data_IF_292221932221
#
_entry.id   IF_292221932221
#
_cell.length_a   1.000
_cell.length_b   1.000
_cell.length_c   1.000
_cell.angle_alpha   90.00
_cell.angle_beta   90.00
_cell.angle_gamma   90.00
#
_symmetry.space_group_name_H-M   'P 1'
#
loop_
_entity.id
_entity.type
_entity.pdbx_description
1 polymer ?
#
# COMPACT_ATOMS: atom_id res chain seq x y z
N UNK A 1 15.48 -3.10 -1.05
CA UNK A 1 14.59 -3.73 -0.58
C UNK A 1 14.02 -2.14 -0.30
N UNK A 2 12.76 -2.00 -0.23
CA UNK A 2 12.06 -0.45 0.05
C UNK A 2 9.83 -0.58 0.93
N UNK A 3 10.05 -0.76 2.00
CA UNK A 3 8.76 -0.30 2.65
C UNK A 3 8.13 0.84 2.71
N UNK A 4 6.99 1.49 2.24
CA UNK A 4 6.39 2.79 2.70
C UNK A 4 5.42 2.59 3.40
N UNK A 5 4.81 3.35 3.98
CA UNK A 5 3.69 3.38 4.84
C UNK A 5 3.00 4.59 5.09
N UNK A 6 2.24 4.79 4.64
CA UNK A 6 0.84 5.98 4.37
C UNK A 6 0.14 6.39 5.97
N UNK A 7 0.28 7.09 6.03
CA UNK A 7 -1.03 7.36 7.12
C UNK A 7 -1.87 8.75 6.75
N UNK A 8 -3.11 8.39 6.73
CA UNK A 8 -3.84 8.91 5.81
C UNK A 8 -4.57 10.05 7.14
N UNK A 9 -4.62 10.15 8.30
CA UNK A 9 -4.66 10.91 9.29
C UNK A 9 -4.32 12.39 9.06
N UNK A 10 -2.36 11.94 9.23
CA UNK A 10 -1.78 12.97 8.81
C UNK A 10 -0.75 13.62 7.60
N UNK A 11 -1.29 12.46 6.58
CA UNK A 11 -0.75 12.59 5.81
C UNK A 11 0.52 12.70 5.13
N UNK A 12 1.29 12.08 6.26
CA UNK A 12 2.32 11.86 5.72
C UNK A 12 2.79 9.88 5.07
N UNK A 13 3.98 10.11 4.58
CA UNK A 13 4.43 9.19 3.82
C UNK A 13 6.09 9.02 4.60
N UNK A 14 6.19 7.51 5.45
CA UNK A 14 6.93 7.11 6.16
C UNK A 14 8.16 5.86 5.13
N UNK A 15 8.94 6.08 5.11
CA UNK A 15 10.21 5.23 4.14
C UNK A 15 11.07 4.48 5.11
N UNK A 16 10.65 3.14 5.61
CA UNK A 16 11.78 2.85 5.93
C UNK A 16 13.18 2.99 5.98
N UNK A 17 13.85 3.06 6.96
CA UNK A 17 15.22 3.44 6.77
C UNK A 17 15.80 2.70 7.78
N UNK A 18 17.68 2.38 7.44
CA UNK A 18 18.33 1.66 8.24
C UNK A 18 19.00 2.74 9.36
N UNK A 19 18.45 3.96 9.78
CA UNK A 19 18.88 4.29 10.85
C UNK A 19 17.80 4.14 12.19
N UNK A 20 18.48 4.46 13.38
CA UNK A 20 18.23 4.23 14.85
C UNK A 20 16.95 4.98 15.05
N UNK A 21 15.93 4.03 15.31
CA UNK A 21 14.10 4.00 15.42
C UNK A 21 13.60 2.91 15.63
N UNK A 22 13.32 1.95 16.76
CA UNK A 22 13.11 0.97 16.60
C UNK A 22 10.84 1.06 16.19
N UNK A 23 10.96 0.93 15.35
CA UNK A 23 9.39 1.13 14.93
C UNK A 23 8.97 -0.22 14.16
N UNK A 24 9.81 -1.16 12.85
CA UNK A 24 9.54 -2.05 12.12
C UNK A 24 10.34 -2.71 12.47
N UNK A 25 9.82 -4.15 12.73
CA UNK A 25 10.42 -5.09 12.97
C UNK A 25 10.61 -6.31 11.80
N UNK A 26 11.98 -6.21 11.13
CA UNK A 26 12.06 -7.30 10.13
C UNK A 26 13.14 -8.43 10.43
N UNK A 27 12.25 -9.88 9.67
CA UNK A 27 12.28 -10.82 10.01
C UNK A 27 13.80 -11.28 10.09
N UNK A 28 14.60 -11.26 8.65
CA UNK A 28 15.72 -11.20 8.54
C UNK A 28 16.55 -10.26 6.89
N UNK A 29 17.61 -9.78 6.86
CA UNK A 29 17.89 -8.52 5.79
C UNK A 29 17.93 -9.31 4.15
N UNK A 30 17.84 -10.82 4.04
CA UNK A 30 18.26 -11.21 3.04
C UNK A 30 16.94 -11.99 2.84
N UNK A 31 16.12 -12.30 3.65
CA UNK A 31 14.81 -13.33 3.22
C UNK A 31 13.36 -13.22 4.21
N UNK A 32 12.83 -13.20 3.76
CA UNK A 32 10.71 -13.74 4.49
C UNK A 32 10.96 -14.94 5.18
N UNK A 33 10.16 -14.71 6.31
CA UNK A 33 10.20 -15.76 7.05
C UNK A 33 8.97 -16.28 6.60
N UNK A 34 9.24 -18.07 6.64
CA UNK A 34 7.95 -19.28 6.43
C UNK A 34 7.21 -18.89 7.26
N UNK A 35 5.58 -18.98 7.04
CA UNK A 35 4.69 -19.15 7.69
C UNK A 35 3.99 -20.70 8.62
N UNK A 36 5.09 -21.65 9.15
CA UNK A 36 4.70 -23.14 9.35
C UNK A 36 4.45 -23.62 7.94
N UNK A 37 3.43 -24.26 7.44
CA UNK A 37 3.43 -25.15 6.16
C UNK A 37 3.02 -24.65 5.08
N UNK A 38 2.75 -23.02 5.33
CA UNK A 38 1.83 -22.50 4.25
C UNK A 38 2.76 -21.98 3.35
N UNK A 39 2.17 -21.66 2.11
CA UNK A 39 2.85 -20.93 0.79
C UNK A 39 3.17 -19.47 1.46
N UNK A 40 2.25 -19.21 2.36
CA UNK A 40 2.53 -17.53 2.58
C UNK A 40 4.02 -17.31 3.64
N UNK A 41 4.47 -15.95 3.03
CA UNK A 41 5.55 -15.61 4.17
C UNK A 41 5.94 -14.42 4.91
N UNK A 42 5.82 -14.41 6.06
CA UNK A 42 6.10 -12.84 6.97
C UNK A 42 7.50 -12.62 6.21
N UNK A 43 6.73 -11.05 5.81
CA UNK A 43 7.95 -9.92 5.38
C UNK A 43 8.04 -9.33 6.19
N UNK A 44 6.97 -8.60 7.26
CA UNK A 44 7.37 -7.20 8.08
C UNK A 44 6.26 -7.51 9.42
N UNK A 45 6.85 -7.12 10.59
CA UNK A 45 6.00 -7.20 11.46
C UNK A 45 5.50 -5.28 11.87
N UNK A 46 4.61 -5.01 11.85
CA UNK A 46 4.41 -3.28 11.98
C UNK A 46 3.51 -3.22 13.32
N UNK A 47 4.62 -1.96 13.78
CA UNK A 47 3.94 -1.85 15.58
C UNK A 47 2.80 -0.57 15.48
N UNK A 48 1.94 -0.82 15.44
CA UNK A 48 0.82 0.25 15.67
C UNK A 48 0.93 0.68 16.56
N UNK A 49 1.89 1.07 17.34
CA UNK A 49 2.02 2.81 18.54
C UNK A 49 3.11 3.28 17.14
N UNK A 50 3.29 3.15 16.07
CA UNK A 50 4.71 4.06 15.83
C UNK A 50 3.03 4.71 14.49
N UNK A 51 3.57 6.20 15.00
CA UNK A 51 2.92 7.07 14.02
C UNK A 51 2.57 7.40 12.91
N UNK A 52 2.90 6.77 11.91
CA UNK A 52 2.70 6.47 10.62
C UNK A 52 1.82 5.20 10.46
N UNK A 53 1.62 4.74 11.00
CA UNK A 53 0.95 3.39 11.50
C UNK A 53 -0.68 4.19 11.90
N UNK A 54 -1.44 4.40 10.74
CA UNK A 54 -2.77 4.75 10.76
C UNK A 54 -3.83 3.34 11.04
N UNK A 55 -3.11 2.04 11.70
CA UNK A 55 -4.23 0.89 11.67
C UNK A 55 -4.66 0.37 12.63
N UNK A 56 -5.76 0.25 13.12
CA UNK A 56 -5.63 -0.04 14.80
C UNK A 56 -6.97 -1.80 14.24
N UNK A 57 -6.05 -2.59 14.98
CA UNK A 57 -6.97 -3.72 15.23
C UNK A 57 -7.29 -3.89 16.52
N UNK A 58 -8.56 -4.33 17.36
CA UNK A 58 -8.43 -4.82 18.42
C UNK A 58 -7.34 -5.96 18.87
N UNK A 59 -6.76 -5.57 19.87
CA UNK A 59 -6.39 -6.63 20.91
C UNK A 59 -4.91 -6.52 19.87
N UNK A 60 -4.63 -6.39 19.38
CA UNK A 60 -3.49 -6.81 18.24
C UNK A 60 -2.57 -5.37 18.56
N UNK A 61 -0.95 -5.57 18.63
CA UNK A 61 -0.07 -4.98 19.01
C UNK A 61 0.85 -4.24 17.41
N UNK A 62 0.81 -5.95 16.59
CA UNK A 62 1.51 -5.76 15.71
C UNK A 62 0.58 -6.44 13.89
N UNK A 63 0.75 -5.52 13.15
CA UNK A 63 0.31 -5.87 11.85
C UNK A 63 1.08 -6.73 11.33
N UNK A 64 1.26 -7.94 10.53
CA UNK A 64 1.92 -8.40 9.46
C UNK A 64 1.42 -8.04 8.35
N UNK A 65 2.85 -7.99 7.72
CA UNK A 65 2.95 -8.17 6.40
C UNK A 65 3.03 -9.51 5.64
N UNK A 66 2.20 -10.17 5.01
CA UNK A 66 2.13 -11.53 4.38
C UNK A 66 2.83 -11.22 2.90
N UNK A 67 2.97 -12.80 2.09
CA UNK A 67 2.65 -12.73 1.09
C UNK A 67 3.53 -13.77 0.34
N UNK A 68 3.47 -14.30 -0.95
CA UNK A 68 3.58 -15.61 -1.29
C UNK A 68 4.77 -15.16 -1.81
N UNK A 69 6.26 -15.17 -1.51
CA UNK A 69 7.35 -15.14 -2.18
C UNK A 69 8.43 -15.99 -3.02
N UNK A 70 7.57 -17.38 -2.72
CA UNK A 70 8.53 -18.84 -3.14
C UNK A 70 7.94 -19.36 -4.03
N UNK A 71 6.59 -19.30 -4.69
CA UNK A 71 5.50 -19.96 -5.66
C UNK A 71 4.68 -19.23 -6.13
N UNK A 72 5.20 -17.38 -6.56
CA UNK A 72 3.85 -16.50 -6.91
C UNK A 72 3.39 -16.69 -8.10
N UNK A 73 1.77 -16.55 -7.55
CA UNK A 73 0.92 -16.88 -9.06
C UNK A 73 0.18 -15.69 -8.77
N UNK A 74 0.43 -14.52 -8.97
CA UNK A 74 -0.30 -13.15 -8.60
C UNK A 74 -1.75 -12.91 -8.68
N UNK A 75 -2.37 -13.78 -7.57
CA UNK A 75 -3.35 -13.92 -7.16
C UNK A 75 -3.75 -12.93 -5.90
N UNK A 76 -4.57 -12.04 -5.98
CA UNK A 76 -4.89 -11.78 -4.79
C UNK A 76 -5.01 -12.07 -3.66
N UNK A 77 -4.31 -11.35 -2.21
CA UNK A 77 -4.29 -12.40 -1.01
C UNK A 77 -5.25 -12.10 0.10
N UNK A 78 -6.08 -12.19 0.95
CA UNK A 78 -6.96 -11.38 1.71
C UNK A 78 -6.35 -12.36 3.40
N UNK A 79 -6.66 -11.67 4.12
CA UNK A 79 -6.61 -12.14 5.55
C UNK A 79 -6.97 -11.03 6.56
N UNK A 80 -7.70 -11.72 7.64
CA UNK A 80 -7.42 -10.74 8.86
C UNK A 80 -6.69 -11.20 10.39
N UNK A 81 -5.72 -9.98 10.17
CA UNK A 81 -5.60 -10.39 11.87
C UNK A 81 -6.25 -10.57 13.39
N UNK A 82 -5.85 -11.70 13.65
CA UNK A 82 -6.55 -12.51 15.30
C UNK A 82 -6.02 -11.70 16.26
N UNK A 83 -4.95 -12.23 16.43
CA UNK A 83 -4.20 -11.76 17.23
C UNK A 83 -2.47 -11.41 17.25
N UNK A 84 -1.74 -10.87 17.68
CA UNK A 84 -0.15 -10.96 17.36
C UNK A 84 0.56 -12.00 16.61
N UNK A 85 -0.34 -13.13 17.19
CA UNK A 85 0.52 -14.51 16.71
C UNK A 85 -0.01 -15.08 15.79
N UNK A 86 -1.72 -14.73 15.09
CA UNK A 86 -2.28 -15.46 14.03
C UNK A 86 -3.01 -14.52 13.45
N UNK A 87 -3.45 -15.43 11.90
CA UNK A 87 -4.05 -14.80 11.11
C UNK A 87 -5.06 -15.58 10.71
N UNK A 88 -6.09 -15.00 9.95
CA UNK A 88 -6.93 -16.39 9.60
C UNK A 88 -7.12 -15.69 7.68
N UNK A 89 -7.13 -16.44 6.56
CA UNK A 89 -6.74 -16.63 5.50
C UNK A 89 -8.18 -16.34 4.82
N UNK A 90 -8.76 -15.43 4.26
CA UNK A 90 -10.28 -15.41 3.65
C UNK A 90 -10.69 -16.09 2.70
N UNK A 91 -9.67 -16.80 1.92
CA UNK A 91 -10.06 -17.63 0.72
C UNK A 91 -10.40 -19.28 1.85
N UNK A 92 -9.41 -19.60 2.97
CA UNK A 92 -9.13 -20.79 3.12
C UNK A 92 -10.13 -21.11 4.47
N UNK A 93 -10.55 -19.92 5.30
CA UNK A 93 -11.26 -19.73 6.51
C UNK A 93 -10.39 -20.42 7.79
N UNK A 94 -9.40 -20.37 7.29
CA UNK A 94 -8.70 -21.03 8.60
C UNK A 94 -7.53 -20.53 9.58
N UNK A 95 -7.02 -20.66 10.90
CA UNK A 95 -6.40 -19.97 11.44
C UNK A 95 -5.22 -20.26 10.70
N UNK A 96 -3.89 -19.51 10.67
CA UNK A 96 -2.50 -19.48 10.96
C UNK A 96 -1.93 -18.94 11.62
N UNK A 97 -1.00 -19.67 12.27
CA UNK A 97 0.15 -19.24 13.37
C UNK A 97 1.19 -18.95 12.95
N UNK A 98 1.65 -17.31 13.02
CA UNK A 98 2.57 -16.44 12.57
C UNK A 98 4.00 -17.15 13.39
N UNK A 99 4.90 -16.97 12.46
CA UNK A 99 5.98 -17.75 13.11
C UNK A 99 6.21 -16.74 14.59
N UNK A 100 7.24 -17.06 16.04
CA UNK A 100 7.57 -16.34 16.67
C UNK A 100 8.83 -15.82 16.80
N UNK A 101 8.52 -14.11 16.68
CA UNK A 101 9.88 -13.14 15.94
C UNK A 101 10.66 -13.30 16.91
N UNK A 102 12.21 -13.54 17.19
CA UNK A 102 12.93 -13.22 18.08
C UNK A 102 13.31 -12.55 17.74
N UNK A 103 13.79 -11.40 18.24
CA UNK A 103 13.70 -9.86 19.10
C UNK A 103 15.08 -9.36 18.68
N UNK A 104 15.77 -10.98 19.31
CA UNK A 104 17.55 -10.46 19.33
C UNK A 104 18.13 -10.38 17.83
N UNK A 105 17.07 -11.41 16.94
CA UNK A 105 17.63 -11.58 15.48
C UNK A 105 16.86 -11.09 14.21
N UNK A 106 16.12 -10.17 14.62
CA UNK A 106 15.32 -8.97 14.18
C UNK A 106 15.87 -7.90 14.40
N UNK A 107 15.98 -7.17 12.48
CA UNK A 107 16.22 -6.04 12.22
C UNK A 107 15.60 -5.00 12.30
N UNK A 108 15.92 -3.73 13.18
CA UNK A 108 14.68 -2.82 13.52
C UNK A 108 15.32 -1.53 12.56
N UNK A 109 13.84 -1.45 11.78
CA UNK A 109 14.10 -0.25 10.94
C UNK A 109 13.12 1.13 11.59
N UNK A 110 13.47 2.50 11.27
CA UNK A 110 12.49 3.51 12.12
C UNK A 110 11.68 3.97 10.23
N UNK A 111 11.01 4.62 10.27
CA UNK A 111 10.32 5.81 9.65
C UNK A 111 11.17 6.68 9.53
N UNK A 112 11.30 7.35 8.32
CA UNK A 112 11.71 8.59 7.72
C UNK A 112 10.20 9.36 7.27
N UNK A 113 9.60 10.22 7.74
CA UNK A 113 8.69 11.28 7.48
C UNK A 113 8.86 12.25 6.29
N UNK A 114 8.40 11.88 5.25
CA UNK A 114 8.23 12.83 4.15
C UNK A 114 7.33 14.05 4.56
N UNK A 115 6.85 14.88 4.63
CA UNK A 115 6.37 15.77 4.76
C UNK A 115 5.30 15.75 3.12
N UNK A 116 4.25 15.71 3.15
CA UNK A 116 3.02 15.97 1.90
C UNK A 116 2.35 17.08 2.20
N UNK A 117 2.29 18.00 1.48
CA UNK A 117 1.59 19.07 1.55
C UNK A 117 0.14 18.16 0.42
N UNK A 118 -0.51 18.20 0.97
CA UNK A 118 -1.41 17.23 0.37
C UNK A 118 -2.47 18.66 -0.72
N UNK A 119 -2.38 19.90 -0.32
CA UNK A 119 -2.94 21.22 -0.97
C UNK A 119 -2.17 21.72 -1.93
N UNK A 120 -0.36 21.36 -2.27
CA UNK A 120 0.26 21.52 -3.17
C UNK A 120 0.35 20.52 -4.48
N UNK A 121 0.04 21.04 -5.74
CA UNK A 121 0.15 19.94 -6.81
C UNK A 121 1.36 18.84 -7.31
N UNK A 122 2.59 19.76 -6.67
CA UNK A 122 3.76 19.23 -6.95
C UNK A 122 3.95 18.18 -6.05
N UNK A 123 3.56 18.24 -4.53
CA UNK A 123 3.64 17.08 -3.73
C UNK A 123 2.21 15.90 -3.78
N UNK A 124 0.65 16.67 -4.26
CA UNK A 124 -0.52 15.49 -4.14
C UNK A 124 0.22 14.93 -5.27
N UNK A 125 0.55 14.90 -6.16
CA UNK A 125 1.04 14.67 -7.49
C UNK A 125 1.72 13.42 -7.54
N UNK A 126 2.54 13.67 -6.09
CA UNK A 126 3.64 12.02 -5.74
C UNK A 126 2.88 10.88 -5.82
N UNK A 127 1.71 11.33 -4.49
CA UNK A 127 0.84 10.10 -4.05
C UNK A 127 -0.18 10.26 -4.60
N UNK A 128 -1.30 10.66 -5.36
CA UNK A 128 -2.37 11.05 -6.41
C UNK A 128 -3.13 9.55 -6.29
N UNK A 129 -2.45 8.35 -6.01
CA UNK A 129 -3.09 7.19 -6.32
C UNK A 129 -2.94 6.47 -4.86
N UNK A 130 -2.73 7.22 -3.71
CA UNK A 130 -2.97 6.58 -2.31
C UNK A 130 -3.68 8.04 -1.46
N UNK A 131 -3.55 9.02 -1.56
CA UNK A 131 -3.90 10.03 -0.98
C UNK A 131 -5.25 10.76 -1.54
N UNK A 132 -5.45 10.44 -3.31
CA UNK A 132 -6.05 11.69 -4.24
C UNK A 132 -5.77 12.81 -4.41
N UNK A 133 -6.78 13.72 -5.45
CA UNK A 133 -6.47 15.14 -5.42
C UNK A 133 -7.84 15.77 -5.14
N UNK A 134 -8.93 15.75 -3.94
CA UNK A 134 -9.48 16.11 -3.64
C UNK A 134 -9.33 17.04 -3.04
N UNK A 135 -8.07 17.90 -2.49
CA UNK A 135 -7.57 18.42 -1.51
C UNK A 135 -6.95 19.80 -2.30
N UNK A 136 -6.46 19.75 -3.87
CA UNK A 136 -6.11 20.75 -4.49
C UNK A 136 -7.76 21.70 -4.53
N UNK A 137 -7.10 23.09 -4.60
CA UNK A 137 -7.92 23.74 -4.92
C UNK A 137 -7.92 24.36 -6.46
N UNK A 138 -8.99 24.97 -7.22
CA UNK A 138 -9.27 25.13 -8.08
C UNK A 138 -8.06 25.40 -9.11
N UNK A 139 -7.01 26.65 -8.46
CA UNK A 139 -5.84 26.78 -9.12
C UNK A 139 -4.19 26.07 -8.84
N UNK A 140 -4.81 24.80 -7.55
CA UNK A 140 -3.39 24.15 -7.57
C UNK A 140 -3.94 22.81 -8.77
N UNK A 141 -5.49 22.69 -8.49
CA UNK A 141 -5.44 21.30 -9.97
C UNK A 141 -5.19 21.80 -11.21
N UNK A 142 -5.17 23.58 -11.54
CA UNK A 142 -5.07 24.22 -12.49
C UNK A 142 -3.36 24.17 -13.30
N UNK A 143 -2.47 23.79 -11.78
CA UNK A 143 -1.14 23.58 -11.62
C UNK A 143 -0.99 22.32 -12.04
N UNK A 144 -1.65 21.42 -11.15
CA UNK A 144 -0.89 19.99 -11.30
C UNK A 144 -2.05 19.65 -13.08
N UNK A 145 -2.29 19.93 -13.41
CA UNK A 145 -2.90 19.97 -15.23
C UNK A 145 -1.66 20.65 -15.75
N UNK A 146 -0.91 21.92 -15.51
CA UNK A 146 0.46 21.94 -15.91
C UNK A 146 1.75 21.02 -15.91
N UNK A 147 2.03 20.60 -14.71
CA UNK A 147 2.66 19.60 -14.52
C UNK A 147 2.63 18.01 -15.26
N UNK A 148 1.20 17.72 -15.42
CA UNK A 148 1.46 16.88 -16.20
C UNK A 148 1.30 16.85 -17.77
N UNK A 149 0.80 17.80 -17.99
CA UNK A 149 0.75 18.32 -19.70
C UNK A 149 2.34 18.77 -20.26
N UNK A 150 3.18 18.97 -18.99
CA UNK A 150 4.67 18.77 -19.19
C UNK A 150 5.51 17.90 -19.36
N UNK A 151 5.05 16.78 -18.42
CA UNK A 151 5.66 15.43 -18.21
C UNK A 151 5.25 14.14 -19.05
N UNK A 152 3.49 14.67 -19.46
CA UNK A 152 3.11 13.71 -20.90
C UNK A 152 3.48 14.10 -22.24
N UNK A 153 4.37 15.82 -22.02
CA UNK A 153 4.64 16.46 -23.72
C UNK A 153 3.40 16.88 -24.46
N UNK A 154 1.89 17.11 -23.88
CA UNK A 154 1.27 17.52 -24.20
C UNK A 154 0.32 16.32 -24.94
N UNK A 155 0.91 14.82 -25.21
CA UNK A 155 0.37 13.15 -25.26
C UNK A 155 -0.41 12.91 -24.35
N UNK A 156 -1.64 13.53 -24.22
CA UNK A 156 -2.52 13.21 -23.28
C UNK A 156 -3.39 11.56 -23.80
N UNK A 157 -3.73 11.50 -24.89
CA UNK A 157 -4.50 9.96 -25.62
C UNK A 157 -3.46 8.95 -25.32
N UNK A 158 -2.01 9.39 -25.49
CA UNK A 158 -0.80 8.20 -25.68
C UNK A 158 -1.02 7.75 -24.05
N UNK A 159 -1.54 8.30 -22.94
CA UNK A 159 -0.64 8.19 -21.67
C UNK A 159 -2.70 7.65 -21.08
N UNK A 160 -3.68 7.65 -21.53
CA UNK A 160 -5.06 7.36 -20.58
C UNK A 160 -5.67 6.08 -20.68
N UNK A 161 -6.12 5.69 -19.92
CA UNK A 161 -6.45 4.09 -20.20
C UNK A 161 -7.90 4.37 -21.22
N UNK A 162 -9.12 5.80 -20.57
CA UNK A 162 -10.01 5.77 -20.96
C UNK A 162 -9.49 7.18 -22.21
N UNK A 163 -10.02 7.01 -23.48
CA UNK A 163 -10.20 7.80 -24.27
C UNK A 163 -10.91 9.41 -23.86
N UNK A 164 -10.10 10.11 -24.12
CA UNK A 164 -9.71 11.48 -23.65
C UNK A 164 -11.34 12.13 -23.39
N UNK A 165 -11.66 12.15 -24.72
CA UNK A 165 -13.10 12.59 -24.87
C UNK A 165 -14.52 12.04 -24.36
N UNK A 166 -13.97 11.56 -23.51
CA UNK A 166 -15.37 11.01 -22.63
C UNK A 166 -14.92 11.87 -21.33
N UNK A 167 -13.88 12.70 -21.01
CA UNK A 167 -13.85 13.36 -19.30
C UNK A 167 -14.20 14.57 -20.28
N UNK A 168 -14.82 15.81 -19.24
CA UNK A 168 -15.14 16.74 -19.41
C UNK A 168 -14.57 18.16 -19.51
N UNK A 169 -12.88 17.75 -18.78
CA UNK A 169 -11.75 18.10 -18.69
C UNK A 169 -10.30 17.95 -18.55
N UNK A 170 -9.41 18.61 -18.67
CA UNK A 170 -7.94 17.38 -18.31
C UNK A 170 -8.08 17.26 -16.91
N UNK A 171 -8.55 18.16 -15.99
CA UNK A 171 -8.27 18.13 -14.88
C UNK A 171 -9.06 16.79 -14.17
N UNK A 172 -9.69 16.52 -14.86
CA UNK A 172 -10.98 15.12 -14.97
C UNK A 172 -10.16 13.91 -15.02
N UNK A 173 -9.37 14.11 -16.24
CA UNK A 173 -8.54 13.25 -16.44
C UNK A 173 -7.33 13.22 -15.62
N UNK A 174 -6.64 14.02 -15.23
CA UNK A 174 -5.94 14.28 -13.61
C UNK A 174 -6.21 13.25 -12.58
N UNK A 175 -7.70 13.54 -12.42
CA UNK A 175 -7.92 12.98 -11.16
C UNK A 175 -8.38 11.23 -11.17
N UNK A 176 -8.56 10.92 -12.81
CA UNK A 176 -8.79 9.64 -13.08
C UNK A 176 -7.80 8.77 -13.48
N UNK A 177 -7.39 8.90 -14.41
CA UNK A 177 -5.84 8.38 -14.85
C UNK A 177 -4.59 8.91 -13.95
N UNK A 178 -4.32 10.20 -13.33
CA UNK A 178 -2.95 10.28 -12.52
C UNK A 178 -2.72 9.31 -11.17
N UNK A 179 -2.65 8.40 -11.46
CA UNK A 179 -2.48 7.40 -10.64
C UNK A 179 -1.40 7.03 -9.44
N UNK A 180 -0.11 7.60 -9.58
CA UNK A 180 1.03 7.80 -9.25
C UNK A 180 0.89 7.54 -7.59
N UNK A 181 1.86 6.37 -6.86
CA UNK A 181 3.18 5.58 -7.39
C UNK A 181 1.82 4.20 -8.49
N UNK A 182 0.63 4.21 -8.41
CA UNK A 182 0.17 2.77 -8.64
C UNK A 182 -0.13 3.30 -9.85
N UNK A 183 0.11 2.26 -10.90
CA UNK A 183 -0.45 2.22 -12.49
C UNK A 183 -2.15 1.49 -12.79
N UNK A 184 -2.79 1.68 -11.87
CA UNK A 184 -3.54 1.06 -11.49
C UNK A 184 -4.52 2.05 -10.62
N UNK A 185 -6.09 2.05 -10.86
CA UNK A 185 -6.68 3.22 -10.30
C UNK A 185 -6.81 2.92 -8.36
N UNK A 186 -6.81 4.41 -7.93
CA UNK A 186 -6.77 4.19 -6.47
C UNK A 186 -7.95 3.42 -5.67
N UNK A 187 -8.68 3.18 -6.42
CA UNK A 187 -10.23 2.49 -5.64
C UNK A 187 -9.70 0.95 -5.62
N UNK A 188 -8.69 0.49 -4.03
CA UNK A 188 -9.18 -0.97 -4.20
C UNK A 188 -10.29 -1.77 -3.57
N UNK A 189 -11.15 -2.42 -3.56
CA UNK A 189 -11.62 -3.56 -3.08
C UNK A 189 -11.36 -4.07 -1.24
N UNK A 190 -12.12 -4.67 -0.86
CA UNK A 190 -12.19 -5.21 0.16
C UNK A 190 -11.84 -6.49 -0.60
N UNK A 191 -10.93 -7.50 -0.01
CA UNK A 191 -11.18 -8.61 -0.29
C UNK A 191 -12.00 -9.59 0.63
N UNK A 192 -11.96 -9.40 1.52
CA UNK A 192 -13.95 -10.20 1.89
C UNK A 192 -14.89 -9.67 1.74
N UNK A 193 -15.26 -10.19 0.36
CA UNK A 193 -16.28 -9.49 -0.14
C UNK A 193 -18.15 -10.10 0.37
N UNK A 194 -17.57 -11.37 1.78
CA UNK A 194 -18.65 -12.17 2.26
C UNK A 194 -19.33 -11.02 3.38
N UNK A 195 -18.61 -9.70 3.82
CA UNK A 195 -19.05 -8.86 5.10
C UNK A 195 -19.36 -7.97 4.91
N UNK A 196 -20.07 -7.48 3.87
CA UNK A 196 -20.72 -6.61 3.00
C UNK A 196 -20.27 -5.25 3.10
N UNK A 197 -18.76 -5.23 2.69
CA UNK A 197 -18.42 -3.77 2.86
C UNK A 197 -18.29 -3.29 1.50
N UNK A 198 -19.53 -2.62 1.87
CA UNK A 198 -19.94 -2.00 0.04
C UNK A 198 -18.93 -1.30 -0.30
N UNK A 199 -18.40 -1.16 -2.03
CA UNK A 199 -18.22 -0.69 -2.79
C UNK A 199 -19.15 0.51 -2.82
N UNK A 200 -18.84 2.26 -2.69
CA UNK A 200 -18.92 3.08 -2.91
C UNK A 200 -17.88 3.86 -3.75
N UNK A 201 -17.96 4.04 -4.62
CA UNK A 201 -16.88 4.35 -5.76
C UNK A 201 -16.32 6.18 -5.28
N UNK A 202 -17.36 6.68 -4.58
CA UNK A 202 -16.96 8.05 -3.63
C UNK A 202 -15.99 8.00 -2.71
N UNK A 203 -16.11 6.78 -1.71
CA UNK A 203 -15.39 6.69 -0.55
C UNK A 203 -14.48 5.12 -0.07
N UNK A 204 -14.05 5.69 -0.69
CA UNK A 204 -12.60 4.21 -0.65
C UNK A 204 -12.30 4.05 0.88
N UNK A 205 -13.58 2.69 1.29
CA UNK A 205 -13.45 2.09 2.46
C UNK A 205 -11.98 1.72 2.80
N UNK A 206 -11.29 0.99 1.78
CA UNK A 206 -10.17 0.21 1.75
C UNK A 206 -9.24 1.57 1.21
N UNK A 207 -8.21 1.36 2.02
CA UNK A 207 -6.93 2.30 1.57
C UNK A 207 -5.55 1.63 1.45
N UNK A 208 -4.64 1.83 0.94
CA UNK A 208 -3.46 1.53 0.65
C UNK A 208 -2.59 1.86 1.78
N UNK A 209 -2.38 1.27 3.01
CA UNK A 209 -1.76 1.54 3.96
C UNK A 209 0.13 1.29 4.25
N UNK A 210 0.30 0.57 2.83
CA UNK A 210 1.80 0.07 2.82
C UNK A 210 2.32 -0.33 1.23
N UNK A 211 3.28 -0.42 0.63
CA UNK A 211 3.94 -0.52 -0.21
C UNK A 211 5.32 -1.39 -0.10
N UNK A 212 5.66 -2.53 -0.44
CA UNK A 212 7.23 -3.29 -1.08
C UNK A 212 7.45 -3.50 -1.97
N UNK A 213 8.09 -3.11 -2.79
CA UNK A 213 9.15 -3.01 -3.62
C UNK A 213 10.41 -3.50 -3.41
N UNK A 214 10.52 -4.90 -3.89
CA UNK A 214 11.86 -5.66 -3.31
C UNK A 214 12.50 -4.58 -4.43
N UNK A 215 14.23 -5.23 -4.38
CA UNK A 215 15.15 -4.74 -5.08
C UNK A 215 15.21 -5.48 -6.07
N UNK A 216 15.64 -4.18 -7.03
CA UNK A 216 15.66 -4.49 -8.72
C UNK A 216 16.45 -5.31 -9.40
N UNK A 217 18.00 -5.51 -8.42
CA UNK A 217 18.93 -6.31 -8.30
C UNK A 217 18.59 -8.22 -7.62
N UNK A 218 17.46 -7.95 -7.36
CA UNK A 218 16.96 -9.69 -6.58
C UNK A 218 15.63 -9.32 -7.21
N UNK A 219 14.78 -9.99 -8.25
CA UNK A 219 13.87 -9.58 -8.48
C UNK A 219 13.33 -11.41 -7.88
N UNK A 220 12.08 -10.74 -7.34
CA UNK A 220 11.01 -11.78 -6.94
C UNK A 220 10.55 -12.60 -7.84
N UNK A 221 10.62 -12.43 -8.50
CA UNK A 221 9.61 -13.08 -10.36
C UNK A 221 10.00 -13.47 -11.61
N UNK A 222 11.62 -14.01 -11.32
CA UNK A 222 12.46 -14.05 -12.66
C UNK A 222 12.86 -12.85 -12.88
N UNK A 223 12.78 -11.74 -13.88
CA UNK A 223 13.06 -11.03 -14.22
C UNK A 223 12.32 -9.88 -14.08
N UNK A 224 11.05 -9.93 -13.32
CA UNK A 224 9.75 -8.80 -12.58
C UNK A 224 10.25 -8.77 -10.84
N UNK A 225 10.31 -7.20 -10.71
CA UNK A 225 10.22 -6.65 -9.38
C UNK A 225 8.53 -6.02 -9.00
N UNK A 226 7.43 -7.01 -9.21
CA UNK A 226 6.62 -5.74 -8.94
C UNK A 226 6.47 -5.21 -7.16
N UNK A 227 5.68 -3.93 -7.15
CA UNK A 227 4.95 -3.72 -6.32
C UNK A 227 4.03 -3.85 -5.37
N UNK A 228 4.47 -4.31 -4.28
CA UNK A 228 3.25 -5.54 -3.75
C UNK A 228 2.65 -3.93 -2.63
N UNK A 229 1.24 -4.45 -2.59
CA UNK A 229 0.77 -2.95 -2.71
C UNK A 229 -0.43 -3.70 -1.51
N UNK A 230 -0.56 -3.40 -0.44
CA UNK A 230 -1.19 -3.68 0.90
C UNK A 230 -2.20 -2.86 1.15
N UNK A 231 -3.41 -3.11 1.38
CA UNK A 231 -4.42 -2.22 1.73
C UNK A 231 -5.75 -2.66 2.88
N UNK A 232 -6.01 -1.90 3.26
CA UNK A 232 -6.78 -2.23 4.38
C UNK A 232 -8.29 -1.72 4.74
N UNK A 233 -9.06 -2.22 4.89
CA UNK A 233 -10.29 -2.27 5.23
C UNK A 233 -10.93 -2.11 6.78
N UNK A 234 -11.42 -0.95 7.02
CA UNK A 234 -11.99 -0.24 8.67
C UNK A 234 -13.16 -1.28 9.17
N UNK A 235 -13.62 -1.63 7.44
CA UNK A 235 -15.05 -1.87 8.42
C UNK A 235 -14.77 -3.52 8.80
N UNK A 236 -14.26 -4.16 8.23
CA UNK A 236 -14.40 -5.79 8.22
C UNK A 236 -12.82 -6.46 8.87
N UNK A 237 -11.97 -5.24 8.80
CA UNK A 237 -10.38 -5.31 9.25
C UNK A 237 -9.67 -5.83 8.21
N UNK A 238 -9.91 -6.39 7.25
CA UNK A 238 -8.91 -6.97 6.15
C UNK A 238 -8.07 -6.20 5.76
N UNK A 239 -7.34 -7.21 5.35
CA UNK A 239 -5.49 -6.47 4.86
C UNK A 239 -5.89 -7.47 3.43
N UNK A 240 -5.76 -6.75 2.11
CA UNK A 240 -5.88 -7.50 1.09
C UNK A 240 -3.96 -6.80 0.34
N UNK A 241 -4.09 -7.98 -0.40
CA UNK A 241 -2.41 -7.63 -1.01
C UNK A 241 -2.49 -8.41 -2.50
N UNK A 242 -2.41 -6.72 -3.49
CA UNK A 242 -2.04 -7.03 -4.73
C UNK A 242 -0.81 -6.85 -5.00
N UNK A 243 -0.48 -6.98 -6.07
CA UNK A 243 0.57 -6.64 -7.27
C UNK A 243 0.30 -5.46 -7.75
N UNK A 244 1.33 -4.87 -8.51
CA UNK A 244 1.44 -4.09 -9.99
C UNK A 244 2.82 -3.90 -10.35
#
# INVERSE_FOLDING_TARGET
MSLQVFNYESGSVGSSTNSSGAHLQFVFEDHACPIGSTAYDLLYSLDVNDAHIDIAVPGVTRIPLIYKVRDPDFSELAYRVASDNEIVIVGDKAPVSLPCLDEQKSVKFGFKSEANDRSKADDALKWAGVFGLEHLSDSEMNRAVEIVDELWRGDWEGHCITPIHLYESKADVVRGEYLRPFYQSKWFSCGDFDRGCRYDESDATVRAFATYEQDRNAPLFGSMSPLLVFTFCPICRCISVGNQ
#
